data_IF_079026865896
#
_entry.id   IF_079026865896
#
_cell.length_a   1.000
_cell.length_b   1.000
_cell.length_c   1.000
_cell.angle_alpha   90.00
_cell.angle_beta   90.00
_cell.angle_gamma   90.00
#
_symmetry.space_group_name_H-M   'P 1'
#
loop_
_entity.id
_entity.type
_entity.pdbx_description
1 polymer ?
#
# COMPACT_ATOMS: atom_id res chain seq x y z
N UNK A 1 -3.16 13.87 -17.47
CA UNK A 1 -3.03 12.76 -17.92
C UNK A 1 -3.75 11.82 -17.23
N UNK A 2 -4.49 11.28 -17.19
CA UNK A 2 -5.05 9.69 -16.54
C UNK A 2 -4.04 9.48 -15.02
N UNK A 3 -4.66 10.16 -13.53
CA UNK A 3 -4.11 10.03 -12.34
C UNK A 3 -6.10 9.08 -12.02
N UNK A 4 -6.28 8.08 -12.16
CA UNK A 4 -7.52 7.74 -11.75
C UNK A 4 -7.46 7.44 -10.41
N UNK A 5 -8.11 8.02 -9.21
CA UNK A 5 -8.07 7.22 -7.89
C UNK A 5 -8.28 5.74 -7.68
N UNK A 6 -8.81 4.63 -6.81
CA UNK A 6 -9.02 3.64 -6.66
C UNK A 6 -10.42 3.73 -6.24
N UNK A 7 -10.96 4.81 -5.82
CA UNK A 7 -12.45 4.96 -6.19
C UNK A 7 -13.12 4.47 -4.62
N UNK A 8 -11.75 4.13 -3.00
CA UNK A 8 -12.65 2.87 -2.45
C UNK A 8 -12.84 1.76 -2.36
N UNK A 9 -12.38 1.48 -4.08
CA UNK A 9 -12.47 -0.03 -4.58
C UNK A 9 -11.29 -0.41 -4.06
N UNK A 10 -11.25 -1.95 -3.48
CA UNK A 10 -9.72 -2.71 -3.07
C UNK A 10 -9.59 -3.31 -4.38
N UNK A 11 -10.08 -4.02 -5.40
CA UNK A 11 -10.34 -4.15 -6.49
C UNK A 11 -9.69 -3.67 -7.60
N UNK A 12 -9.52 -2.32 -7.35
CA UNK A 12 -9.11 -1.52 -8.65
C UNK A 12 -7.77 -0.90 -7.89
N UNK A 13 -7.55 -0.85 -6.53
CA UNK A 13 -6.58 -0.52 -6.20
C UNK A 13 -5.75 -1.76 -5.95
N UNK A 14 -5.41 -3.07 -6.16
CA UNK A 14 -4.88 -4.04 -6.40
C UNK A 14 -4.76 -4.52 -7.50
N UNK A 15 -5.65 -4.85 -7.99
CA UNK A 15 -5.77 -5.45 -9.76
C UNK A 15 -5.57 -4.62 -10.89
N UNK A 16 -5.69 -3.49 -10.97
CA UNK A 16 -5.86 -2.94 -12.04
C UNK A 16 -5.05 -1.45 -12.29
N UNK A 17 -5.52 0.16 -11.37
CA UNK A 17 -4.64 1.08 -11.32
C UNK A 17 -3.02 0.86 -10.37
N UNK A 18 -2.93 -0.07 -9.43
CA UNK A 18 -2.00 -0.35 -8.58
C UNK A 18 -0.98 -0.90 -9.40
N UNK A 19 -1.41 -2.14 -10.40
CA UNK A 19 -0.51 -2.70 -10.93
C UNK A 19 0.46 -1.86 -11.75
N UNK A 20 -0.33 -0.46 -12.28
CA UNK A 20 0.42 0.58 -13.25
C UNK A 20 1.86 1.26 -12.62
N UNK A 21 1.16 0.94 -11.43
CA UNK A 21 1.87 2.27 -10.21
C UNK A 21 3.22 1.37 -9.33
N UNK A 22 2.50 -0.02 -9.25
CA UNK A 22 3.70 -0.42 -8.42
C UNK A 22 4.95 -0.95 -8.53
N UNK A 23 5.72 -0.84 -10.12
CA UNK A 23 6.68 -0.94 -10.22
C UNK A 23 7.76 0.33 -10.07
N UNK A 24 6.96 1.17 -10.25
CA UNK A 24 7.53 2.92 -10.14
C UNK A 24 8.03 2.56 -8.52
N UNK A 25 6.66 2.83 -7.87
CA UNK A 25 7.21 2.61 -6.41
C UNK A 25 8.16 1.71 -5.92
N UNK A 26 8.35 0.59 -6.42
CA UNK A 26 9.19 -0.41 -5.96
C UNK A 26 10.94 0.03 -6.50
N UNK A 27 10.76 0.59 -7.90
CA UNK A 27 12.31 1.19 -8.06
C UNK A 27 12.35 2.53 -7.17
N UNK A 28 11.31 3.07 -6.88
CA UNK A 28 11.66 4.43 -6.09
C UNK A 28 12.51 3.65 -4.60
N UNK A 29 11.81 3.10 -3.83
CA UNK A 29 12.28 2.15 -2.54
C UNK A 29 13.15 1.60 -2.87
N UNK A 30 13.57 0.77 -3.83
CA UNK A 30 15.09 0.27 -4.09
C UNK A 30 16.35 0.90 -3.98
N UNK A 31 16.05 2.47 -4.82
CA UNK A 31 17.08 3.26 -4.74
C UNK A 31 16.98 3.88 -3.65
N UNK A 32 16.16 3.66 -2.27
CA UNK A 32 16.59 4.80 -1.13
C UNK A 32 16.96 3.40 0.02
N UNK A 33 16.28 1.58 -0.37
CA UNK A 33 17.42 0.64 0.03
C UNK A 33 18.43 0.85 0.01
N UNK A 34 19.17 0.77 -1.56
CA UNK A 34 20.32 0.94 -1.66
C UNK A 34 21.57 2.28 -1.20
N UNK A 35 21.00 3.53 -0.43
CA UNK A 35 21.30 4.10 -0.18
C UNK A 35 21.81 3.95 1.31
N UNK A 36 21.41 2.87 1.86
CA UNK A 36 21.49 2.55 3.45
C UNK A 36 22.37 1.49 3.77
N UNK A 37 23.10 1.35 4.55
CA UNK A 37 24.30 0.25 4.42
C UNK A 37 23.66 -1.13 5.79
N UNK A 38 22.52 -0.46 6.04
CA UNK A 38 21.96 -1.89 6.60
C UNK A 38 20.10 -1.13 7.30
N UNK A 39 19.55 -1.35 5.94
CA UNK A 39 18.06 -0.68 6.00
C UNK A 39 17.49 -2.29 7.42
N UNK A 40 16.64 -1.48 8.13
CA UNK A 40 16.27 -2.70 9.27
C UNK A 40 14.66 -2.61 8.74
N UNK A 41 13.91 -1.92 8.59
CA UNK A 41 12.64 -2.32 7.79
C UNK A 41 11.79 -1.77 6.96
N UNK A 42 10.44 -1.27 7.07
CA UNK A 42 9.56 -0.64 6.79
C UNK A 42 8.64 -0.25 7.47
N UNK A 43 8.02 0.59 7.59
CA UNK A 43 7.00 0.98 8.19
C UNK A 43 6.10 1.81 7.14
N UNK A 44 5.09 1.13 7.07
CA UNK A 44 3.86 1.50 6.17
C UNK A 44 2.31 1.95 6.68
N UNK A 45 2.10 2.96 6.34
CA UNK A 45 0.93 3.72 7.20
C UNK A 45 -0.01 3.45 6.04
N UNK A 46 -1.49 3.30 6.06
CA UNK A 46 -2.11 3.09 5.33
C UNK A 46 -3.67 3.05 6.51
N UNK A 47 -4.58 3.47 5.13
CA UNK A 47 -6.30 3.15 5.82
C UNK A 47 -6.83 1.97 5.22
N UNK A 48 -7.50 1.20 6.34
CA UNK A 48 -8.57 0.27 5.69
C UNK A 48 -9.34 0.46 5.30
N UNK A 49 -10.09 1.61 4.99
CA UNK A 49 -11.28 1.91 4.76
C UNK A 49 -11.17 2.46 3.06
N UNK A 50 -10.16 3.18 3.05
CA UNK A 50 -9.88 3.18 1.47
C UNK A 50 -9.34 2.36 0.30
N UNK A 51 -9.85 2.43 -0.87
CA UNK A 51 -9.65 1.52 -1.75
C UNK A 51 -7.76 1.64 -2.54
N UNK A 52 -7.34 2.57 -1.99
CA UNK A 52 -5.84 2.66 -2.27
C UNK A 52 -5.23 2.10 -1.24
N UNK A 53 -5.80 2.77 -0.23
CA UNK A 53 -5.25 2.19 1.57
C UNK A 53 -4.91 0.70 1.86
N UNK A 54 -5.91 0.03 1.07
CA UNK A 54 -6.27 -1.35 1.26
C UNK A 54 -5.55 -2.29 0.50
N UNK A 55 -6.26 -1.86 -0.70
CA UNK A 55 -5.73 -2.74 -1.93
C UNK A 55 -4.03 -2.31 -2.57
N UNK A 56 -3.66 -1.17 -2.95
CA UNK A 56 -2.26 -1.03 -2.91
C UNK A 56 -1.79 -1.30 -2.20
N UNK A 57 -1.61 -1.33 -0.75
CA UNK A 57 -0.72 -1.68 0.23
C UNK A 57 -0.84 -3.11 0.67
N UNK A 58 -1.94 -3.83 0.18
CA UNK A 58 -1.30 -5.53 0.42
C UNK A 58 -0.67 -5.70 -0.94
N UNK A 59 -1.16 -5.24 -1.92
CA UNK A 59 -0.01 -5.62 -2.98
C UNK A 59 1.57 -5.23 -3.14
N UNK A 60 1.70 -4.16 -2.42
CA UNK A 60 2.87 -3.51 -1.95
C UNK A 60 3.72 -4.59 -1.15
N UNK A 61 3.06 -4.95 0.27
CA UNK A 61 2.94 -5.71 0.85
C UNK A 61 3.23 -7.10 0.78
N UNK A 62 3.02 -7.97 -0.20
CA UNK A 62 3.54 -8.87 -1.13
C UNK A 62 5.17 -8.72 -1.92
N UNK A 63 4.94 -7.75 -2.54
CA UNK A 63 6.07 -7.49 -3.22
C UNK A 63 7.17 -7.34 -2.52
N UNK A 64 7.04 -6.52 -1.07
CA UNK A 64 8.17 -6.55 -0.37
C UNK A 64 8.53 -7.61 0.31
N UNK A 65 7.52 -8.31 0.40
CA UNK A 65 7.97 -9.62 0.98
C UNK A 65 8.85 -10.33 0.56
N UNK A 66 8.29 -10.67 -0.98
CA UNK A 66 9.49 -10.71 -2.00
C UNK A 66 10.88 -10.67 -2.30
N UNK A 67 11.09 -9.08 -2.26
CA UNK A 67 12.30 -8.87 -2.25
C UNK A 67 12.70 -8.85 -1.29
N UNK A 68 12.39 -8.31 0.27
CA UNK A 68 12.80 -8.03 1.22
C UNK A 68 12.26 -8.87 2.73
N UNK A 69 11.88 -10.25 2.19
CA UNK A 69 11.56 -11.24 3.21
C UNK A 69 11.97 -11.01 4.27
N UNK A 70 13.69 -10.91 4.53
CA UNK A 70 14.44 -10.80 5.91
C UNK A 70 14.57 -9.64 7.16
N UNK A 71 13.95 -8.40 6.33
CA UNK A 71 13.35 -6.98 6.89
C UNK A 71 11.98 -6.76 7.53
N UNK A 72 12.05 -6.49 8.59
CA UNK A 72 11.18 -5.75 9.60
C UNK A 72 10.03 -5.41 8.43
N UNK A 73 8.35 -5.98 8.97
CA UNK A 73 7.46 -4.66 8.38
C UNK A 73 6.37 -4.31 9.11
N UNK A 74 6.37 -3.08 9.35
CA UNK A 74 5.81 -2.58 10.47
C UNK A 74 4.29 -2.03 9.84
N UNK A 75 2.97 -1.89 10.10
CA UNK A 75 1.67 -1.90 9.68
C UNK A 75 0.90 -0.69 10.74
N UNK A 76 1.03 0.26 10.03
CA UNK A 76 -0.06 1.23 10.71
C UNK A 76 -1.05 1.56 10.10
N UNK A 77 -1.94 0.90 10.79
CA UNK A 77 -3.55 0.65 9.80
C UNK A 77 -4.44 1.94 10.74
N UNK A 78 -5.47 2.83 10.03
CA UNK A 78 -6.46 3.55 10.51
C UNK A 78 -7.56 2.91 10.84
N UNK A 79 -8.10 1.97 11.14
CA UNK A 79 -9.27 1.61 11.38
C UNK A 79 -10.27 2.47 11.31
N UNK A 80 -11.37 2.02 9.96
CA UNK A 80 -12.26 3.14 10.36
C UNK A 80 -13.22 2.96 11.54
N UNK A 81 -13.66 3.92 11.45
CA UNK A 81 -15.14 4.48 12.88
C UNK A 81 -16.37 4.72 12.48
N UNK A 82 -17.22 3.50 12.70
CA UNK A 82 -18.84 4.43 12.16
C UNK A 82 -19.15 5.33 12.34
N UNK A 83 -18.78 6.47 13.44
CA UNK A 83 -18.98 7.67 13.31
C UNK A 83 -18.77 8.78 12.32
N UNK A 84 -17.50 8.13 11.46
CA UNK A 84 -16.71 9.20 10.51
C UNK A 84 -16.24 8.52 9.27
N UNK A 85 -16.94 7.20 9.23
CA UNK A 85 -17.25 6.23 7.71
C UNK A 85 -17.49 7.43 6.84
N UNK A 86 -16.81 7.35 5.36
CA UNK A 86 -16.59 8.39 4.64
C UNK A 86 -17.19 7.25 3.39
N UNK A 87 -16.96 5.92 3.15
CA UNK A 87 -17.32 5.02 2.60
C UNK A 87 -18.30 3.92 3.05
N UNK A 88 -18.80 3.53 2.24
CA UNK A 88 -20.01 2.87 2.61
C UNK A 88 -19.62 1.17 2.95
N UNK A 89 -18.53 0.95 2.18
CA UNK A 89 -17.76 -0.48 1.58
C UNK A 89 -16.68 -0.48 2.87
N UNK A 90 -16.66 0.34 3.64
CA UNK A 90 -15.78 0.20 4.78
C UNK A 90 -15.86 -1.24 5.27
N UNK A 91 -16.71 -1.84 5.35
CA UNK A 91 -16.57 -3.35 6.06
C UNK A 91 -16.08 -4.84 5.13
N UNK A 92 -15.88 -4.29 3.90
CA UNK A 92 -15.29 -4.82 2.73
C UNK A 92 -13.57 -5.47 3.01
#
# INVERSE_FOLDING_TARGET
SDKEDAANNYARGHYTVGKQIIDLVLDRLRKLSDQCDGLQGFLIFHSFGGGTGSGFTSLLMERLSLEYGKKSKLEFAVYPAPQISTAVVEPY
#
